data_IF_125547309774
#
_entry.id   IF_125547309774
#
_cell.length_a   1.000
_cell.length_b   1.000
_cell.length_c   1.000
_cell.angle_alpha   90.00
_cell.angle_beta   90.00
_cell.angle_gamma   90.00
#
_symmetry.space_group_name_H-M   'P 1'
#
loop_
_entity.id
_entity.type
_entity.pdbx_description
1 polymer ?
#
# COMPACT_ATOMS: atom_id res chain seq x y z
N UNK A 1 46.47 -14.46 5.87
CA UNK A 1 44.99 -13.22 5.48
C UNK A 1 44.36 -13.70 6.61
N UNK A 2 44.00 -12.32 7.26
CA UNK A 2 42.40 -12.90 7.87
C UNK A 2 41.49 -12.51 7.29
N UNK A 3 40.60 -13.20 7.52
CA UNK A 3 39.28 -13.30 6.36
C UNK A 3 38.65 -12.54 7.10
N UNK A 4 38.24 -11.07 6.56
CA UNK A 4 37.53 -10.27 7.00
C UNK A 4 35.81 -11.10 7.21
N UNK A 5 36.00 -11.20 8.59
CA UNK A 5 34.11 -11.57 8.62
C UNK A 5 33.78 -10.69 8.05
N UNK A 6 32.45 -11.11 6.67
CA UNK A 6 31.48 -9.87 6.39
C UNK A 6 30.43 -10.08 7.52
N UNK A 7 30.00 -8.77 8.09
CA UNK A 7 29.35 -8.75 9.43
C UNK A 7 27.81 -8.93 8.70
N UNK A 8 27.46 -9.09 7.47
CA UNK A 8 26.55 -9.18 7.06
C UNK A 8 26.22 -10.32 5.90
N UNK A 9 25.42 -11.49 6.08
CA UNK A 9 25.11 -12.54 4.87
C UNK A 9 24.44 -11.57 4.01
N UNK A 10 25.14 -12.47 2.63
CA UNK A 10 24.43 -11.69 1.14
C UNK A 10 22.89 -12.10 0.89
N UNK A 11 23.04 -11.34 -0.17
CA UNK A 11 21.03 -12.25 -0.25
C UNK A 11 20.90 -13.65 -0.61
N UNK A 12 21.88 -14.21 -1.13
CA UNK A 12 21.50 -15.43 -1.96
C UNK A 12 21.88 -16.68 0.00
N UNK A 13 22.56 -16.44 0.64
CA UNK A 13 22.65 -17.09 1.92
C UNK A 13 21.66 -17.19 2.54
N UNK A 14 20.88 -15.60 3.03
CA UNK A 14 19.72 -15.25 3.23
C UNK A 14 18.71 -16.26 2.92
N UNK A 15 18.78 -16.20 1.39
CA UNK A 15 17.70 -17.01 0.71
C UNK A 15 17.84 -18.82 1.29
N UNK A 16 19.11 -18.90 1.39
CA UNK A 16 19.44 -20.55 1.92
C UNK A 16 18.87 -20.64 2.86
N UNK A 17 19.60 -20.10 4.33
CA UNK A 17 18.36 -20.12 5.61
C UNK A 17 17.24 -19.86 5.16
N UNK A 18 16.45 -18.99 4.98
CA UNK A 18 15.10 -18.97 4.89
C UNK A 18 14.52 -20.17 4.11
N UNK A 19 14.90 -20.85 2.80
CA UNK A 19 14.76 -21.91 2.26
C UNK A 19 14.87 -23.45 3.40
N UNK A 20 15.57 -23.40 4.08
CA UNK A 20 16.16 -24.46 5.15
C UNK A 20 14.60 -24.03 6.11
N UNK A 21 14.61 -23.06 6.62
CA UNK A 21 13.95 -22.77 7.97
C UNK A 21 12.02 -23.28 7.22
N UNK A 22 11.99 -22.75 6.04
CA UNK A 22 10.76 -22.77 5.58
C UNK A 22 10.35 -24.63 5.05
N UNK A 23 11.67 -25.42 4.64
CA UNK A 23 11.35 -26.83 4.95
C UNK A 23 10.88 -27.56 6.08
N UNK A 24 11.85 -27.02 7.26
CA UNK A 24 11.53 -27.35 9.25
C UNK A 24 9.81 -26.61 9.11
N UNK A 25 9.75 -25.89 9.13
CA UNK A 25 8.39 -25.27 8.99
C UNK A 25 7.33 -25.82 8.50
N UNK A 26 7.50 -26.42 7.75
CA UNK A 26 6.46 -26.74 7.00
C UNK A 26 5.95 -28.27 7.45
N UNK A 27 7.02 -29.17 8.17
CA UNK A 27 6.64 -30.21 8.83
C UNK A 27 6.43 -30.02 10.93
N UNK A 28 6.47 -28.23 10.99
CA UNK A 28 5.89 -28.15 12.13
C UNK A 28 4.58 -28.37 12.82
N UNK A 29 3.27 -28.20 11.94
CA UNK A 29 2.59 -28.01 12.20
C UNK A 29 1.30 -28.92 12.87
N UNK A 30 1.75 -30.31 13.00
CA UNK A 30 1.56 -31.33 13.70
C UNK A 30 1.87 -31.55 15.26
N UNK A 31 3.22 -30.45 15.71
CA UNK A 31 3.94 -30.89 16.59
C UNK A 31 3.73 -29.79 17.96
N UNK A 32 3.45 -28.85 17.28
CA UNK A 32 3.16 -27.62 18.26
C UNK A 32 2.03 -26.67 18.04
N UNK A 33 1.74 -26.36 19.34
CA UNK A 33 0.09 -26.07 19.08
C UNK A 33 -1.32 -26.94 18.79
N UNK A 34 -0.74 -28.08 18.72
CA UNK A 34 -2.13 -28.92 18.17
C UNK A 34 -3.62 -28.88 18.56
N UNK A 35 -3.57 -28.54 19.65
CA UNK A 35 -5.27 -27.78 20.02
C UNK A 35 -5.54 -26.58 19.46
N UNK A 36 -4.69 -25.51 19.12
CA UNK A 36 -4.84 -24.57 18.47
C UNK A 36 -5.93 -24.40 17.02
N UNK A 37 -6.69 -23.85 16.58
CA UNK A 37 -7.63 -23.45 15.73
C UNK A 37 -6.32 -23.28 14.29
N UNK A 38 -6.51 -23.80 13.04
CA UNK A 38 -5.46 -23.79 11.72
C UNK A 38 -6.93 -22.94 11.43
N UNK A 39 -6.11 -21.93 10.81
CA UNK A 39 -6.74 -20.71 10.01
C UNK A 39 -6.19 -20.92 8.47
N UNK A 40 -6.78 -20.29 7.56
CA UNK A 40 -6.70 -20.20 6.08
C UNK A 40 -5.49 -19.54 6.11
N UNK A 41 -4.50 -19.76 5.52
CA UNK A 41 -2.94 -19.17 5.18
C UNK A 41 -3.14 -17.88 4.56
N UNK A 42 -3.80 -18.08 3.28
CA UNK A 42 -4.26 -16.98 2.33
C UNK A 42 -4.86 -15.46 3.48
N UNK A 43 -4.99 -15.11 4.68
CA UNK A 43 -4.77 -14.36 5.40
C UNK A 43 -3.61 -13.86 5.59
N UNK A 44 -2.51 -14.74 5.67
CA UNK A 44 -1.18 -14.05 5.91
C UNK A 44 -0.10 -13.66 4.02
N UNK A 45 -1.25 -13.78 3.06
CA UNK A 45 -0.48 -13.02 2.16
C UNK A 45 -0.01 -12.10 2.51
N UNK A 46 1.72 -11.88 2.08
CA UNK A 46 2.22 -10.52 2.34
C UNK A 46 1.75 -9.46 1.49
N UNK A 47 0.75 -9.98 0.12
CA UNK A 47 0.82 -9.06 -0.94
C UNK A 47 -1.01 -7.91 -0.34
N UNK A 48 -1.42 -9.01 0.60
CA UNK A 48 -3.12 -8.17 0.88
C UNK A 48 -2.61 -7.64 2.24
N UNK A 49 -1.46 -8.18 3.15
CA UNK A 49 -1.38 -7.20 4.49
C UNK A 49 -0.55 -6.07 3.98
N UNK A 50 0.16 -5.86 2.81
CA UNK A 50 1.05 -4.34 2.60
C UNK A 50 -0.07 -3.34 1.90
N UNK A 51 -1.05 -4.21 1.55
CA UNK A 51 -2.19 -2.67 0.58
C UNK A 51 -3.50 -2.88 1.43
N UNK A 52 -3.48 -3.54 3.16
CA UNK A 52 -4.35 -2.64 3.92
C UNK A 52 -4.29 -1.86 4.85
N UNK A 53 -4.13 -0.63 5.04
CA UNK A 53 -3.80 0.45 6.05
C UNK A 53 -4.70 -0.14 6.93
N UNK A 54 -5.53 -1.49 6.97
CA UNK A 54 -6.60 -1.69 8.45
C UNK A 54 -5.83 -2.04 9.38
N UNK A 55 -4.97 -1.85 10.05
CA UNK A 55 -3.99 -2.36 11.23
C UNK A 55 -3.47 -1.20 11.59
N UNK A 56 -3.90 -0.44 12.69
CA UNK A 56 -2.99 0.55 13.12
C UNK A 56 -1.74 -0.33 14.24
N UNK A 57 -0.41 -0.97 13.27
CA UNK A 57 0.51 -1.44 14.29
C UNK A 57 0.96 -0.41 15.09
N UNK A 58 0.97 -0.65 16.02
CA UNK A 58 1.52 0.51 17.06
C UNK A 58 2.56 0.03 17.79
N UNK A 59 4.03 -0.92 16.87
CA UNK A 59 4.76 -1.00 17.28
C UNK A 59 6.15 -0.20 16.46
N UNK A 60 7.46 -0.82 17.11
CA UNK A 60 8.82 -0.77 16.00
C UNK A 60 8.44 -0.86 14.98
N UNK A 61 9.53 -0.40 13.94
CA UNK A 61 9.88 -0.96 12.69
C UNK A 61 10.42 -2.55 12.73
N UNK A 62 11.64 -2.60 13.93
CA UNK A 62 11.71 -4.20 13.80
C UNK A 62 11.02 -5.25 13.85
N UNK A 63 9.81 -4.82 15.07
CA UNK A 63 8.94 -5.70 15.14
C UNK A 63 7.46 -5.86 13.81
N UNK A 64 7.56 -4.64 12.78
CA UNK A 64 6.74 -4.94 11.89
C UNK A 64 7.43 -5.53 10.78
N UNK A 65 8.84 -5.85 10.83
CA UNK A 65 9.63 -6.38 9.83
C UNK A 65 9.45 -8.21 10.23
N UNK A 66 9.41 -8.43 11.68
CA UNK A 66 9.29 -9.40 12.33
C UNK A 66 8.26 -10.03 11.91
N UNK A 67 6.79 -9.33 11.62
CA UNK A 67 5.87 -9.85 11.33
C UNK A 67 5.80 -10.01 10.24
N UNK A 68 6.38 -9.54 9.11
CA UNK A 68 5.96 -9.54 7.90
C UNK A 68 7.13 -10.93 7.38
N UNK A 69 8.02 -11.16 8.21
CA UNK A 69 8.62 -12.80 7.86
C UNK A 69 8.06 -13.81 8.36
N UNK A 70 7.42 -13.77 9.42
CA UNK A 70 6.43 -14.50 10.19
C UNK A 70 4.80 -14.85 9.05
N UNK A 71 4.66 -13.86 8.54
CA UNK A 71 3.65 -13.91 7.51
C UNK A 71 3.72 -14.98 6.16
N UNK A 72 5.32 -14.04 5.77
CA UNK A 72 5.90 -14.75 4.61
C UNK A 72 6.03 -16.50 4.81
N UNK A 73 6.30 -16.82 5.75
CA UNK A 73 6.86 -17.90 6.03
C UNK A 73 5.19 -18.84 6.57
N UNK A 74 4.12 -18.03 6.99
CA UNK A 74 2.94 -19.06 7.03
C UNK A 74 2.45 -19.36 6.18
N UNK A 75 2.62 -18.30 4.99
CA UNK A 75 1.88 -18.10 3.72
C UNK A 75 2.32 -19.28 2.92
N UNK A 76 4.22 -19.43 2.80
CA UNK A 76 4.73 -20.40 2.43
C UNK A 76 4.60 -21.93 2.95
N UNK A 77 4.74 -21.72 3.96
CA UNK A 77 4.26 -22.64 4.73
C UNK A 77 3.06 -23.67 4.52
N UNK A 78 2.22 -22.84 4.32
CA UNK A 78 0.65 -23.22 4.78
C UNK A 78 0.15 -23.52 5.73
N UNK A 79 1.23 -23.08 6.91
CA UNK A 79 0.04 -23.29 8.03
C UNK A 79 0.49 -21.95 8.81
N UNK A 80 -0.57 -21.76 10.16
CA UNK A 80 -0.40 -20.93 11.00
C UNK A 80 0.57 -20.88 12.36
N UNK A 81 0.86 -22.31 11.82
CA UNK A 81 1.63 -22.99 13.54
C UNK A 81 2.74 -23.22 12.38
N UNK A 82 3.88 -22.52 13.04
CA UNK A 82 4.95 -22.21 12.36
C UNK A 82 6.05 -21.79 13.20
N UNK A 83 7.56 -22.54 12.92
CA UNK A 83 8.92 -22.86 13.46
C UNK A 83 9.76 -21.62 12.87
N UNK A 84 10.11 -20.29 13.57
CA UNK A 84 11.27 -19.31 13.17
C UNK A 84 12.49 -19.65 13.67
N UNK A 85 13.47 -20.06 12.97
CA UNK A 85 15.02 -19.99 13.57
C UNK A 85 15.21 -19.05 13.56
N UNK A 86 15.95 -18.51 15.40
CA UNK A 86 16.40 -17.51 15.66
C UNK A 86 17.37 -16.75 14.73
N UNK A 87 18.73 -17.43 14.39
CA UNK A 87 19.44 -17.11 13.74
C UNK A 87 19.16 -16.59 12.65
N UNK A 88 18.28 -17.35 11.76
CA UNK A 88 17.87 -16.39 10.64
C UNK A 88 17.01 -15.18 10.72
N UNK A 89 16.10 -15.25 11.64
CA UNK A 89 15.35 -13.71 12.06
C UNK A 89 16.36 -12.84 12.64
N UNK A 90 17.64 -13.45 13.40
CA UNK A 90 18.55 -12.21 13.16
C UNK A 90 19.43 -11.45 12.46
N UNK A 91 20.03 -12.37 11.85
CA UNK A 91 20.43 -12.53 10.06
C UNK A 91 19.64 -11.13 9.66
N UNK A 92 18.67 -11.71 9.50
CA UNK A 92 17.47 -11.19 8.51
C UNK A 92 17.15 -9.51 9.00
N UNK A 93 16.70 -9.44 9.73
CA UNK A 93 16.80 -8.12 10.88
C UNK A 93 17.92 -7.36 11.10
N UNK A 94 19.37 -7.81 10.62
CA UNK A 94 20.41 -7.37 11.70
C UNK A 94 20.74 -6.51 12.95
N UNK A 95 19.77 -7.70 14.01
CA UNK A 95 19.52 -7.83 15.34
C UNK A 95 20.69 -8.51 15.97
N UNK A 96 20.74 -8.13 17.44
CA UNK A 96 21.15 -8.93 18.55
C UNK A 96 19.85 -10.17 19.18
N UNK A 97 20.00 -10.98 19.90
CA UNK A 97 19.12 -11.48 20.61
C UNK A 97 18.16 -10.89 21.76
N UNK A 98 18.68 -9.83 22.45
CA UNK A 98 18.28 -9.32 23.04
C UNK A 98 17.09 -8.74 22.41
N UNK A 99 17.03 -7.75 21.15
CA UNK A 99 16.18 -6.75 20.42
C UNK A 99 15.02 -7.78 19.41
N UNK A 100 15.98 -8.91 19.12
CA UNK A 100 14.53 -10.18 18.31
C UNK A 100 13.68 -10.28 19.40
N UNK A 101 13.78 -10.63 20.89
CA UNK A 101 13.27 -10.84 22.47
C UNK A 101 12.23 -9.98 22.10
N UNK A 102 12.57 -8.32 22.42
CA UNK A 102 11.72 -7.64 22.53
C UNK A 102 10.58 -7.55 21.13
N UNK A 103 11.18 -7.83 19.99
CA UNK A 103 10.41 -7.35 18.90
C UNK A 103 9.04 -8.50 18.67
N UNK A 104 9.66 -9.93 19.80
CA UNK A 104 9.09 -11.17 19.55
C UNK A 104 7.30 -10.52 21.01
N UNK A 105 8.10 -9.88 22.19
CA UNK A 105 7.03 -9.61 22.70
C UNK A 105 6.29 -8.41 22.81
N UNK A 106 6.63 -7.51 21.50
CA UNK A 106 5.43 -6.69 21.50
C UNK A 106 4.67 -6.87 20.54
N UNK A 107 4.99 -8.11 19.55
CA UNK A 107 3.67 -9.03 18.71
C UNK A 107 2.89 -9.67 19.42
N UNK A 108 3.48 -10.41 20.75
CA UNK A 108 2.74 -11.08 21.57
C UNK A 108 1.78 -10.08 22.50
N UNK A 109 2.04 -8.93 23.08
CA UNK A 109 1.66 -7.98 23.87
C UNK A 109 0.33 -7.35 22.52
N UNK A 110 0.65 -7.39 21.46
CA UNK A 110 -0.28 -6.68 20.77
C UNK A 110 -1.29 -7.88 19.63
N UNK A 111 -0.97 -8.91 20.67
CA UNK A 111 -2.19 -9.99 20.16
C UNK A 111 -1.47 -10.82 18.76
N UNK A 112 -1.24 -10.13 17.90
CA UNK A 112 -0.70 -11.26 16.54
C UNK A 112 0.15 -12.35 16.39
N UNK A 113 0.57 -12.83 18.04
CA UNK A 113 1.09 -13.81 17.70
C UNK A 113 1.58 -14.99 19.55
N UNK A 114 1.33 -15.99 19.26
CA UNK A 114 1.42 -16.60 20.67
C UNK A 114 2.92 -17.74 20.57
N UNK A 115 3.92 -17.76 21.52
CA UNK A 115 5.18 -18.23 21.58
C UNK A 115 5.44 -19.23 22.13
N UNK A 116 5.85 -20.89 22.41
CA UNK A 116 6.27 -21.19 23.35
C UNK A 116 7.71 -20.82 23.74
N UNK A 117 7.45 -20.61 24.84
CA UNK A 117 8.83 -20.08 26.04
C UNK A 117 9.93 -20.97 25.80
N UNK A 118 11.31 -21.05 26.49
CA UNK A 118 11.97 -21.67 26.87
C UNK A 118 12.95 -22.43 25.71
N UNK A 119 12.24 -22.58 24.29
CA UNK A 119 13.27 -22.74 23.10
C UNK A 119 14.27 -22.16 22.78
N UNK A 120 15.90 -23.10 22.67
CA UNK A 120 16.74 -21.99 22.20
C UNK A 120 16.79 -21.72 20.64
N UNK A 121 16.52 -22.96 19.49
CA UNK A 121 16.61 -22.44 18.60
C UNK A 121 15.69 -22.49 17.60
N UNK A 122 14.73 -22.99 17.31
CA UNK A 122 13.34 -22.18 17.18
C UNK A 122 12.83 -21.41 17.89
N UNK A 123 11.82 -20.41 17.47
CA UNK A 123 10.73 -19.68 17.70
C UNK A 123 9.39 -20.41 17.33
N UNK A 124 8.87 -21.41 18.02
CA UNK A 124 7.55 -21.76 17.82
C UNK A 124 6.53 -20.56 18.00
N UNK A 125 5.81 -20.02 17.13
CA UNK A 125 4.77 -19.08 16.82
C UNK A 125 3.23 -19.79 16.13
N UNK A 126 2.17 -19.45 17.31
CA UNK A 126 0.74 -19.88 16.34
C UNK A 126 0.87 -18.28 15.81
N UNK A 127 0.68 -18.10 14.80
CA UNK A 127 -0.07 -16.59 14.09
C UNK A 127 -1.48 -16.53 14.56
N UNK A 128 -2.68 -15.94 15.00
CA UNK A 128 -3.34 -15.37 15.27
C UNK A 128 -4.17 -14.80 14.35
N UNK A 129 -5.21 -14.77 13.90
CA UNK A 129 -6.18 -13.84 12.90
C UNK A 129 -6.28 -12.26 13.49
N UNK A 130 -5.55 -11.84 12.73
CA UNK A 130 -5.34 -10.09 12.89
C UNK A 130 -6.74 -9.30 12.51
N UNK A 131 -7.99 -9.99 12.58
CA UNK A 131 -8.98 -9.61 11.89
C UNK A 131 -10.00 -9.55 13.63
N UNK A 132 -9.23 -10.10 14.02
CA UNK A 132 -10.19 -10.51 15.20
C UNK A 132 -9.14 -9.67 16.37
N UNK A 133 -8.49 -8.73 16.15
CA UNK A 133 -7.37 -7.62 17.54
C UNK A 133 -8.28 -6.67 17.40
N UNK A 134 -8.54 -6.01 18.65
CA UNK A 134 -8.97 -4.78 19.05
C UNK A 134 -8.35 -3.62 18.31
N UNK A 135 -8.78 -2.86 17.74
CA UNK A 135 -8.58 -1.54 17.00
C UNK A 135 -7.90 -2.17 15.12
N UNK A 136 -8.38 -3.15 14.92
CA UNK A 136 -8.85 -3.83 13.72
C UNK A 136 -9.90 -3.51 12.85
N UNK A 137 -10.03 -2.13 11.83
CA UNK A 137 -10.68 -1.60 11.22
C UNK A 137 -10.83 -2.33 9.88
N UNK A 138 -11.63 -3.05 9.55
CA UNK A 138 -11.95 -3.86 8.49
C UNK A 138 -12.01 -2.88 7.42
N UNK A 139 -11.50 -2.51 6.93
CA UNK A 139 -10.85 -1.91 5.81
C UNK A 139 -11.16 -2.97 4.41
N UNK A 140 -12.03 -3.58 4.35
CA UNK A 140 -12.08 -4.53 3.28
C UNK A 140 -11.71 -4.77 2.20
N UNK A 141 -11.24 -5.71 1.35
CA UNK A 141 -10.15 -5.70 0.27
C UNK A 141 -10.75 -4.90 -0.42
N UNK A 142 -10.57 -3.44 -0.92
CA UNK A 142 -11.05 -2.57 -1.56
C UNK A 142 -12.78 -2.57 -1.61
N UNK A 143 -13.94 -2.55 -0.54
CA UNK A 143 -15.14 -2.51 -1.05
C UNK A 143 -15.47 -1.62 -2.25
N UNK A 144 -14.37 -0.83 -2.71
CA UNK A 144 -14.62 -0.58 -4.43
C UNK A 144 -13.86 -2.02 -5.16
N UNK A 145 -15.01 -2.16 -5.61
CA UNK A 145 -15.10 -3.32 -6.65
C UNK A 145 -13.41 -3.02 -7.41
N UNK A 146 -12.43 -4.12 -7.07
CA UNK A 146 -11.20 -4.12 -8.05
C UNK A 146 -11.43 -3.93 -9.55
N UNK A 147 -11.15 -2.45 -9.72
CA UNK A 147 -11.77 -1.95 -10.83
C UNK A 147 -10.31 -2.51 -12.55
N UNK A 148 -11.24 -3.67 -13.15
CA UNK A 148 -10.58 -4.13 -14.09
C UNK A 148 -9.04 -3.68 -14.43
N UNK A 149 -8.01 -4.57 -14.50
CA UNK A 149 -6.83 -3.88 -15.54
C UNK A 149 -7.31 -2.96 -16.65
N UNK A 150 -7.96 -3.64 -17.72
CA UNK A 150 -8.26 -3.29 -18.72
C UNK A 150 -8.89 -1.67 -18.95
N UNK A 151 -9.89 -1.79 -17.83
CA UNK A 151 -10.30 0.15 -17.41
C UNK A 151 -8.91 0.80 -17.20
N UNK A 152 -7.95 0.63 -16.58
CA UNK A 152 -6.98 1.25 -15.73
C UNK A 152 -6.28 1.64 -17.22
N UNK A 153 -6.44 0.67 -18.08
CA UNK A 153 -5.07 1.04 -19.42
C UNK A 153 -5.77 1.54 -20.18
N UNK A 154 -6.98 1.58 -20.90
CA UNK A 154 -7.59 2.53 -21.55
C UNK A 154 -7.71 3.93 -20.81
N UNK A 155 -8.04 4.54 -19.48
CA UNK A 155 -7.64 5.50 -18.82
C UNK A 155 -6.44 5.96 -19.15
N UNK A 156 -5.22 4.89 -19.03
CA UNK A 156 -4.28 5.51 -19.10
C UNK A 156 -3.70 6.18 -20.41
N UNK A 157 -4.21 5.24 -21.84
CA UNK A 157 -3.95 5.32 -22.96
C UNK A 157 -5.14 7.03 -23.02
N UNK A 158 -5.65 6.63 -22.99
CA UNK A 158 -6.77 8.18 -23.18
C UNK A 158 -6.15 9.86 -22.49
N UNK A 159 -5.20 9.31 -21.26
CA UNK A 159 -4.65 10.80 -20.46
C UNK A 159 -3.28 10.62 -21.35
N UNK A 160 -2.57 9.44 -21.25
CA UNK A 160 -1.36 10.10 -22.15
C UNK A 160 -1.69 10.68 -23.80
N UNK A 161 -2.60 10.68 -24.10
CA UNK A 161 -3.28 11.53 -25.55
C UNK A 161 -3.33 12.95 -25.20
N UNK A 162 -4.19 13.08 -24.26
CA UNK A 162 -5.04 13.97 -23.80
C UNK A 162 -3.58 15.19 -23.18
N UNK A 163 -3.19 14.35 -22.44
CA UNK A 163 -1.37 14.97 -21.95
C UNK A 163 -0.37 15.67 -23.00
N UNK A 164 -0.65 15.18 -24.00
CA UNK A 164 -0.01 15.61 -25.51
C UNK A 164 -0.65 17.28 -25.97
N UNK A 165 -1.69 16.81 -26.01
CA UNK A 165 -2.42 18.45 -26.31
C UNK A 165 -2.21 19.25 -25.26
N UNK A 166 -1.89 18.83 -24.38
CA UNK A 166 -2.28 20.35 -23.33
C UNK A 166 -1.26 20.42 -22.39
N UNK A 167 -0.35 21.37 -22.80
CA UNK A 167 1.02 21.98 -22.64
C UNK A 167 1.19 21.93 -20.83
N UNK A 168 0.15 22.79 -20.81
CA UNK A 168 0.34 23.26 -18.86
C UNK A 168 -1.54 23.52 -18.69
N UNK A 169 -1.24 22.93 -16.59
CA UNK A 169 -2.89 22.82 -16.50
C UNK A 169 -2.09 23.96 -14.81
N UNK A 170 -3.26 24.88 -14.52
CA UNK A 170 -3.16 25.52 -13.21
C UNK A 170 -3.42 24.87 -12.31
N UNK A 171 -2.91 24.12 -11.56
CA UNK A 171 -3.39 23.49 -10.08
C UNK A 171 -3.02 24.56 -8.76
N UNK A 172 -4.34 25.14 -7.88
CA UNK A 172 -3.84 25.56 -6.63
C UNK A 172 -3.09 27.03 -7.16
N UNK A 173 -3.16 27.79 -8.23
CA UNK A 173 -2.73 28.60 -8.81
C UNK A 173 -1.47 28.65 -9.44
N UNK A 174 -0.56 27.57 -9.06
CA UNK A 174 0.55 27.23 -9.87
C UNK A 174 0.35 26.22 -11.36
N UNK A 175 0.92 26.76 -11.99
CA UNK A 175 1.44 26.58 -13.39
C UNK A 175 1.97 25.05 -13.43
N UNK A 176 1.42 24.05 -14.07
CA UNK A 176 1.68 22.51 -13.68
C UNK A 176 2.34 21.96 -14.88
N UNK A 177 3.00 21.13 -15.10
CA UNK A 177 3.06 19.98 -16.02
C UNK A 177 2.65 18.44 -15.63
N UNK A 178 1.52 17.76 -16.07
CA UNK A 178 0.94 16.70 -16.32
C UNK A 178 1.62 15.75 -16.56
N UNK A 179 1.98 15.04 -15.31
CA UNK A 179 2.30 13.48 -15.90
C UNK A 179 1.63 12.28 -15.38
N UNK A 180 1.53 11.45 -16.39
CA UNK A 180 0.26 10.27 -16.28
C UNK A 180 1.52 8.40 -15.65
N UNK A 181 0.80 8.72 -13.97
CA UNK A 181 1.53 7.78 -13.74
C UNK A 181 0.99 6.08 -14.29
N UNK A 182 2.34 5.19 -14.09
CA UNK A 182 2.28 3.75 -14.44
C UNK A 182 0.84 3.12 -14.13
N UNK A 183 0.26 1.83 -15.12
CA UNK A 183 -0.75 1.26 -14.67
C UNK A 183 -1.08 0.53 -13.32
N UNK A 184 0.38 0.06 -13.04
CA UNK A 184 0.42 -0.62 -11.80
C UNK A 184 0.63 0.13 -10.52
N UNK A 185 0.63 1.52 -10.73
CA UNK A 185 0.54 2.81 -9.38
C UNK A 185 -1.50 2.66 -9.18
N UNK A 186 -1.88 2.63 -10.89
CA UNK A 186 -3.42 3.13 -10.49
C UNK A 186 -3.99 2.36 -9.90
N UNK A 187 -3.38 0.59 -10.23
CA UNK A 187 -3.89 -0.66 -9.69
C UNK A 187 -3.90 -0.95 -8.70
N UNK A 188 -2.93 -0.29 -8.21
CA UNK A 188 -2.02 -0.69 -6.47
C UNK A 188 -3.46 0.46 -5.56
N UNK A 189 -3.33 1.64 -6.33
CA UNK A 189 -4.31 2.63 -5.11
C UNK A 189 -6.18 2.48 -5.81
N UNK A 190 -6.28 1.39 -6.61
CA UNK A 190 -7.56 1.17 -6.85
C UNK A 190 -8.16 2.14 -7.56
N UNK A 191 -7.33 3.14 -8.18
CA UNK A 191 -8.17 4.65 -8.46
C UNK A 191 -7.26 5.01 -9.65
N UNK A 192 -8.32 6.29 -10.01
CA UNK A 192 -7.19 6.93 -11.25
C UNK A 192 -6.42 8.01 -10.37
N UNK A 193 -5.10 8.47 -11.00
CA UNK A 193 -4.22 9.38 -10.13
C UNK A 193 -3.43 9.87 -11.19
N UNK A 194 -3.66 11.96 -11.22
CA UNK A 194 -2.71 12.94 -11.86
C UNK A 194 -1.41 12.98 -10.99
N UNK A 195 -0.25 13.18 -11.45
CA UNK A 195 0.65 14.17 -11.11
C UNK A 195 0.99 15.05 -12.04
N UNK A 196 1.23 16.15 -10.83
CA UNK A 196 1.35 17.63 -11.38
C UNK A 196 2.89 18.03 -10.87
N UNK A 197 3.30 18.41 -11.45
CA UNK A 197 4.57 19.20 -11.11
C UNK A 197 4.65 20.81 -11.49
N UNK A 198 4.70 21.67 -10.61
CA UNK A 198 4.82 22.98 -10.76
C UNK A 198 6.12 23.31 -11.45
N UNK A 199 5.84 24.02 -12.77
CA UNK A 199 7.17 24.58 -13.54
C UNK A 199 7.98 25.44 -12.51
N UNK A 200 7.62 25.81 -11.41
CA UNK A 200 8.43 27.40 -10.36
C UNK A 200 8.96 26.07 -9.74
N UNK A 201 8.97 25.05 -9.01
CA UNK A 201 9.56 24.20 -8.04
C UNK A 201 9.52 22.58 -8.70
N UNK A 202 10.10 22.12 -9.23
CA UNK A 202 10.10 20.33 -10.49
C UNK A 202 9.96 19.42 -9.10
N UNK A 203 10.80 19.74 -8.05
CA UNK A 203 11.19 18.62 -7.05
C UNK A 203 9.51 18.99 -5.96
N UNK A 204 8.39 19.49 -6.17
CA UNK A 204 7.10 19.33 -5.89
C UNK A 204 6.14 18.19 -6.38
N UNK A 205 5.96 17.70 -6.36
CA UNK A 205 4.88 16.83 -7.11
C UNK A 205 3.63 16.65 -6.15
N UNK A 206 2.77 17.06 -6.79
CA UNK A 206 1.05 17.21 -6.25
C UNK A 206 0.80 15.73 -6.78
N UNK A 207 -0.39 14.89 -5.95
CA UNK A 207 -1.20 13.48 -6.86
C UNK A 207 -2.35 14.20 -6.13
N UNK A 208 -3.01 13.75 -7.35
CA UNK A 208 -4.56 14.24 -7.65
C UNK A 208 -5.36 13.06 -7.90
N UNK A 209 -6.18 12.73 -7.07
CA UNK A 209 -6.69 11.36 -7.17
C UNK A 209 -8.18 12.12 -8.23
N UNK A 210 -8.88 10.58 -8.97
CA UNK A 210 -10.01 11.17 -9.27
C UNK A 210 -10.87 11.46 -8.94
N UNK A 211 -11.30 11.64 -7.87
CA UNK A 211 -12.31 12.75 -6.41
C UNK A 211 -11.89 13.84 -6.50
N UNK A 212 -10.46 14.09 -6.02
CA UNK A 212 -9.83 15.55 -6.08
C UNK A 212 -10.18 16.38 -7.48
N UNK A 213 -10.04 15.42 -7.74
CA UNK A 213 -10.00 16.45 -9.80
C UNK A 213 -11.49 16.57 -9.76
N UNK A 214 -12.46 15.46 -9.66
CA UNK A 214 -13.68 15.57 -10.33
C UNK A 214 -14.98 15.75 -9.34
N UNK A 215 -14.51 15.72 -7.71
CA UNK A 215 -15.44 15.80 -6.62
C UNK A 215 -16.14 14.67 -6.89
N UNK A 216 -16.41 13.84 -7.78
CA UNK A 216 -17.24 12.43 -7.81
C UNK A 216 -16.47 10.99 -7.37
N UNK A 217 -17.08 10.24 -7.41
CA UNK A 217 -16.64 8.71 -7.04
C UNK A 217 -16.22 8.19 -7.97
N UNK A 218 -15.62 7.26 -8.57
CA UNK A 218 -15.81 5.81 -9.77
C UNK A 218 -16.85 5.34 -9.83
N UNK A 219 -17.60 5.24 -10.67
CA UNK A 219 -18.60 4.69 -10.77
C UNK A 219 -18.20 2.97 -10.79
N UNK A 220 -19.46 2.27 -10.36
CA UNK A 220 -19.27 0.62 -9.76
C UNK A 220 -18.52 0.26 -11.22
N UNK A 221 -17.87 -1.08 -11.24
CA UNK A 221 -17.07 -1.82 -12.42
C UNK A 221 -19.12 -2.15 -12.89
N UNK A 222 -19.88 -2.70 -12.34
CA UNK A 222 -20.88 -2.83 -12.61
C UNK A 222 -21.44 -2.19 -13.70
N UNK A 223 -21.37 -0.93 -13.76
CA UNK A 223 -21.67 0.09 -14.95
C UNK A 223 -20.80 -0.43 -16.02
N UNK A 224 -21.60 -0.94 -16.75
CA UNK A 224 -21.64 -0.59 -18.69
C UNK A 224 -20.56 0.30 -18.96
N UNK A 225 -21.37 1.69 -18.88
CA UNK A 225 -20.59 2.72 -19.45
C UNK A 225 -19.59 3.82 -18.18
N UNK A 226 -18.97 2.79 -17.55
CA UNK A 226 -17.91 3.60 -15.89
C UNK A 226 -16.80 3.94 -16.83
N UNK A 227 -16.15 3.65 -18.14
CA UNK A 227 -15.01 4.16 -18.81
C UNK A 227 -15.41 5.62 -19.61
N UNK A 228 -16.56 5.46 -20.02
CA UNK A 228 -16.95 7.19 -20.92
C UNK A 228 -17.42 7.36 -19.65
N UNK A 229 -17.93 7.44 -18.51
CA UNK A 229 -18.17 8.36 -17.66
C UNK A 229 -16.97 9.01 -17.11
N UNK A 230 -15.89 8.42 -16.99
CA UNK A 230 -14.80 8.76 -16.25
C UNK A 230 -14.25 9.55 -17.25
N UNK A 231 -13.74 9.19 -18.36
CA UNK A 231 -13.13 9.95 -19.23
C UNK A 231 -14.29 11.31 -19.55
N UNK A 232 -14.98 11.55 -19.71
CA UNK A 232 -15.89 12.71 -19.99
C UNK A 232 -15.64 13.62 -18.54
N UNK A 233 -15.78 13.05 -17.45
CA UNK A 233 -15.99 14.03 -15.95
C UNK A 233 -13.72 14.23 -15.77
N UNK A 234 -13.24 13.67 -16.43
CA UNK A 234 -11.80 13.95 -16.48
C UNK A 234 -11.30 14.58 -17.18
N UNK A 235 -11.98 14.98 -18.71
CA UNK A 235 -12.06 15.97 -19.71
C UNK A 235 -12.69 16.82 -19.15
N UNK A 236 -13.97 16.94 -18.63
CA UNK A 236 -14.22 18.23 -17.61
C UNK A 236 -13.54 18.78 -17.32
N UNK A 237 -13.22 18.50 -15.87
CA UNK A 237 -12.44 19.01 -14.82
C UNK A 237 -11.35 19.13 -15.77
N UNK A 238 -10.66 18.59 -15.99
CA UNK A 238 -9.28 18.79 -16.70
C UNK A 238 -9.13 20.58 -17.32
N UNK A 239 -10.28 20.37 -18.44
CA UNK A 239 -10.85 21.57 -18.87
C UNK A 239 -11.00 22.78 -18.26
N UNK A 240 -11.84 22.77 -17.59
CA UNK A 240 -12.58 23.67 -16.68
C UNK A 240 -10.85 23.95 -15.66
N UNK A 241 -10.55 23.44 -15.50
CA UNK A 241 -9.00 23.92 -15.22
C UNK A 241 -7.98 24.38 -15.80
N UNK A 242 -8.10 24.59 -16.94
CA UNK A 242 -7.75 24.79 -18.19
C UNK A 242 -8.32 26.46 -18.50
N UNK A 243 -8.85 26.85 -17.96
CA UNK A 243 -9.74 28.15 -18.23
C UNK A 243 -9.52 28.62 -16.61
N UNK A 244 -8.41 29.33 -16.28
CA UNK A 244 -8.19 30.19 -15.65
C UNK A 244 -6.88 30.91 -16.44
N UNK A 245 -7.28 31.26 -18.05
CA UNK A 245 -6.55 32.33 -18.16
C UNK A 245 -7.91 33.49 -18.71
N UNK A 246 -7.46 34.60 -18.26
CA UNK A 246 -8.36 36.07 -18.51
C UNK A 246 -9.01 35.82 -19.77
N UNK A 247 -10.61 35.97 -20.13
CA UNK A 247 -10.53 36.48 -21.35
C UNK A 247 -10.79 37.88 -21.28
N UNK A 248 -9.44 38.70 -21.76
CA UNK A 248 -9.45 40.09 -21.73
C UNK A 248 -10.35 40.61 -23.05
N UNK A 249 -11.05 41.46 -22.66
CA UNK A 249 -11.47 42.49 -23.27
C UNK A 249 -12.93 42.35 -24.45
N UNK A 250 -14.40 42.38 -24.04
CA UNK A 250 -14.58 43.51 -24.43
C UNK A 250 -15.94 43.86 -24.60
N UNK A 251 -15.53 45.69 -23.59
CA UNK A 251 -16.52 46.57 -22.76
C UNK A 251 -17.75 46.65 -23.07
N UNK A 252 -18.63 47.95 -23.12
CA UNK A 252 -18.93 47.79 -21.84
C UNK A 252 -20.06 48.22 -21.75
N UNK A 253 -21.19 47.67 -20.45
CA UNK A 253 -22.44 49.32 -20.14
C UNK A 253 -23.69 48.40 -19.32
N UNK A 254 -22.98 49.32 -18.36
CA UNK A 254 -25.15 50.15 -17.44
C UNK A 254 -25.29 49.03 -16.48
N UNK A 255 -25.06 48.99 -15.23
CA UNK A 255 -25.84 50.06 -14.64
C UNK A 255 -26.91 49.63 -13.59
N UNK A 256 -26.99 48.85 -12.28
CA UNK A 256 -27.97 49.27 -11.68
C UNK A 256 -28.32 48.73 -10.45
N UNK A 257 -28.06 49.25 -8.96
CA UNK A 257 -28.44 49.09 -7.67
C UNK A 257 -28.51 47.57 -7.22
N UNK A 258 -28.53 47.36 -6.01
CA UNK A 258 -28.74 48.17 -5.02
C UNK A 258 -27.70 48.22 -3.64
N UNK A 259 -27.57 49.83 -3.36
CA UNK A 259 -26.76 49.91 -1.82
C UNK A 259 -28.09 49.93 -0.99
N UNK A 260 -28.01 49.54 0.41
CA UNK A 260 -28.40 50.47 1.79
C UNK A 260 -28.90 49.61 2.74
N UNK A 261 -28.98 49.41 3.73
CA UNK A 261 -27.63 49.79 4.96
C UNK A 261 -28.09 49.83 6.33
N UNK A 262 -27.32 50.52 7.45
CA UNK A 262 -28.08 50.44 8.71
C UNK A 262 -28.37 51.91 8.10
#
# INVERSE_FOLDING_TARGET
MAKTLKPNLDKDELNTLYKANLAYAKNTHEHYFKFKKDLDCKLFNPSIMHEQGSISFVGGQGAKRLLDILYKLAFNAKSNKIALDRHYAKMFLQVVARTLRKNVNILEEQGFIEVIKGKQRYLYVYLKDYRELEGYNYVGANQKNNIPSPFFLQIMRFLKKFAKEIERVKINNKECVMHIPSQELMQRVNNVVLKFMPISNPNTTYTLSYKDLTNKDIPSNLCFYQTAIVKKNLLKSLKDKECVGELINNSPKVSNYFRESA
#
